data_IF_646194242450
#
_entry.id   IF_646194242450
#
_cell.length_a   1.000
_cell.length_b   1.000
_cell.length_c   1.000
_cell.angle_alpha   90.00
_cell.angle_beta   90.00
_cell.angle_gamma   90.00
#
_symmetry.space_group_name_H-M   'P 1'
#
loop_
_entity.id
_entity.type
_entity.pdbx_description
1 polymer ?
#
# COMPACT_ATOMS: atom_id res chain seq x y z
N UNK A 1 -12.35 12.96 -28.15
CA UNK A 1 -11.67 12.54 -29.33
C UNK A 1 -10.38 13.62 -29.21
N UNK A 2 -9.33 13.40 -28.58
CA UNK A 2 -7.93 14.44 -28.58
C UNK A 2 -7.36 14.27 -27.47
N UNK A 3 -7.19 13.25 -27.03
CA UNK A 3 -6.02 13.08 -26.09
C UNK A 3 -5.00 12.12 -26.06
N UNK A 4 -5.12 10.96 -27.17
CA UNK A 4 -4.74 9.77 -27.34
C UNK A 4 -3.23 9.57 -28.13
N UNK A 5 -2.55 10.94 -28.45
CA UNK A 5 -0.98 11.10 -29.15
C UNK A 5 -0.54 11.72 -28.19
N UNK A 6 0.38 11.46 -27.12
CA UNK A 6 1.87 11.30 -26.83
C UNK A 6 2.03 10.83 -25.22
N UNK A 7 2.22 9.86 -25.22
CA UNK A 7 3.27 8.98 -24.16
C UNK A 7 3.62 7.36 -24.60
N UNK A 8 4.04 7.16 -25.76
CA UNK A 8 4.70 6.01 -26.25
C UNK A 8 5.91 6.59 -26.56
N UNK A 9 6.84 6.67 -25.71
CA UNK A 9 8.47 6.47 -25.53
C UNK A 9 8.71 7.07 -24.35
N UNK A 10 9.29 6.37 -23.12
CA UNK A 10 10.37 6.42 -21.95
C UNK A 10 10.37 5.31 -21.09
N UNK A 11 10.29 4.73 -21.55
CA UNK A 11 10.61 3.39 -20.35
C UNK A 11 11.71 2.39 -20.61
N UNK A 12 12.58 3.08 -20.85
CA UNK A 12 13.58 2.13 -20.87
C UNK A 12 14.71 3.48 -20.18
N UNK A 13 14.85 2.97 -18.72
CA UNK A 13 15.41 4.34 -17.76
C UNK A 13 16.02 3.12 -16.97
N UNK A 14 17.14 3.03 -16.80
CA UNK A 14 17.76 2.73 -15.91
C UNK A 14 17.79 2.99 -14.58
N UNK A 15 16.87 2.53 -13.95
CA UNK A 15 16.73 3.36 -12.38
C UNK A 15 17.86 2.07 -11.77
N UNK A 16 19.27 2.90 -11.71
CA UNK A 16 19.87 2.00 -10.15
C UNK A 16 19.37 2.81 -9.31
N UNK A 17 18.47 1.76 -8.30
CA UNK A 17 17.85 2.02 -7.13
C UNK A 17 18.59 1.08 -6.48
N UNK A 18 20.08 2.21 -5.79
CA UNK A 18 20.13 1.54 -4.54
C UNK A 18 20.19 1.05 -3.52
N UNK A 19 19.61 -0.01 -3.56
CA UNK A 19 18.32 -0.57 -2.42
C UNK A 19 19.67 -0.82 -1.38
N UNK A 20 19.65 0.31 0.05
CA UNK A 20 19.92 0.19 1.32
C UNK A 20 19.21 -0.69 1.96
N UNK A 21 19.52 -2.09 1.75
CA UNK A 21 19.03 -3.02 2.60
C UNK A 21 19.13 -2.66 4.04
N UNK A 22 17.74 -1.55 4.42
CA UNK A 22 17.95 -1.92 6.00
C UNK A 22 17.67 -3.38 6.46
N UNK A 23 18.44 -4.21 7.22
CA UNK A 23 17.88 -4.88 8.23
C UNK A 23 16.62 -5.28 8.81
N UNK A 24 15.91 -5.50 8.04
CA UNK A 24 14.60 -5.99 8.38
C UNK A 24 15.08 -7.29 9.19
N UNK A 25 13.93 -7.84 10.21
CA UNK A 25 14.29 -8.88 11.06
C UNK A 25 14.54 -10.16 10.28
N UNK A 26 16.03 -10.51 10.36
CA UNK A 26 16.23 -11.85 10.87
C UNK A 26 15.46 -13.16 10.45
N UNK A 27 15.63 -13.41 9.27
CA UNK A 27 16.46 -14.89 8.19
C UNK A 27 17.69 -14.24 8.28
N UNK A 28 18.80 -14.39 9.03
CA UNK A 28 20.25 -14.15 8.79
C UNK A 28 20.39 -15.16 7.15
N UNK A 29 20.34 -14.28 6.46
CA UNK A 29 20.67 -15.00 4.92
C UNK A 29 22.31 -15.13 5.43
N UNK A 30 22.51 -16.05 4.70
CA UNK A 30 24.20 -16.65 4.89
C UNK A 30 24.72 -15.74 3.96
N UNK A 31 26.11 -14.88 4.71
CA UNK A 31 26.61 -14.43 3.66
C UNK A 31 27.46 -15.14 2.89
N UNK A 32 28.03 -14.89 1.51
CA UNK A 32 28.80 -15.56 0.88
C UNK A 32 29.04 -14.77 -0.45
N UNK A 33 29.41 -15.60 -1.06
CA UNK A 33 30.15 -14.54 -2.79
C UNK A 33 29.65 -16.17 -4.01
N UNK A 34 29.52 -15.49 -5.04
CA UNK A 34 29.35 -16.23 -6.54
C UNK A 34 30.93 -16.58 -6.79
N UNK A 35 31.00 -17.38 -7.12
CA UNK A 35 31.89 -17.99 -8.34
C UNK A 35 32.00 -18.95 -9.07
N UNK A 36 32.76 -18.50 -10.28
CA UNK A 36 32.79 -19.22 -11.50
C UNK A 36 33.59 -20.10 -11.79
N UNK A 37 33.49 -21.58 -11.82
CA UNK A 37 33.67 -23.30 -12.21
C UNK A 37 33.71 -23.52 -12.91
N UNK A 38 34.48 -23.57 -14.05
CA UNK A 38 34.55 -24.49 -15.46
C UNK A 38 33.11 -23.65 -16.04
N UNK A 39 33.57 -22.65 -15.71
CA UNK A 39 31.73 -21.61 -16.97
C UNK A 39 30.48 -22.00 -16.13
N UNK A 40 30.59 -22.95 -14.75
CA UNK A 40 29.43 -23.05 -14.00
C UNK A 40 29.77 -21.90 -12.80
N UNK A 41 28.41 -21.09 -12.63
CA UNK A 41 28.35 -20.11 -11.31
C UNK A 41 27.80 -21.19 -10.17
N UNK A 42 28.18 -21.44 -9.26
CA UNK A 42 28.14 -21.52 -7.84
C UNK A 42 28.37 -20.85 -6.44
N UNK A 43 26.86 -20.95 -5.77
CA UNK A 43 27.41 -20.00 -4.42
C UNK A 43 28.17 -20.33 -2.93
N UNK A 44 28.87 -19.76 -2.76
CA UNK A 44 30.06 -20.39 -1.52
C UNK A 44 29.77 -19.57 -0.13
N UNK A 45 30.17 -19.68 0.66
CA UNK A 45 30.09 -19.17 2.19
C UNK A 45 30.89 -19.96 2.93
N UNK A 46 31.95 -18.73 3.31
CA UNK A 46 33.33 -19.57 4.75
C UNK A 46 34.59 -20.80 3.58
N UNK A 47 33.89 -20.49 2.25
CA UNK A 47 34.51 -21.26 1.42
C UNK A 47 34.22 -22.89 1.12
N UNK A 48 32.75 -22.68 1.59
CA UNK A 48 32.15 -24.14 1.14
C UNK A 48 31.39 -23.47 0.12
N UNK A 49 30.27 -24.60 -0.59
CA UNK A 49 29.53 -24.66 -1.29
C UNK A 49 28.14 -24.33 -0.53
N UNK A 50 27.73 -23.43 -1.16
CA UNK A 50 25.87 -23.78 -0.26
C UNK A 50 25.50 -24.47 -1.22
N UNK A 51 24.08 -25.27 -0.43
CA UNK A 51 23.01 -26.11 -0.98
C UNK A 51 21.82 -25.83 -0.54
N UNK A 52 20.54 -25.22 -1.07
CA UNK A 52 19.39 -25.54 -0.84
C UNK A 52 19.42 -24.29 0.50
N UNK A 53 19.79 -22.92 0.19
CA UNK A 53 19.75 -22.16 1.62
C UNK A 53 19.94 -20.89 0.29
N UNK A 54 19.43 -20.12 1.18
CA UNK A 54 19.74 -18.41 0.72
C UNK A 54 21.39 -17.68 0.71
N UNK A 55 21.68 -17.06 0.02
CA UNK A 55 23.29 -16.79 0.39
C UNK A 55 22.85 -14.90 -0.02
N UNK A 56 23.56 -14.04 1.16
CA UNK A 56 23.95 -12.55 0.09
C UNK A 56 25.13 -12.26 0.37
N UNK A 57 25.58 -11.70 -0.88
CA UNK A 57 26.97 -11.35 -1.61
C UNK A 57 27.02 -9.89 -0.95
N UNK A 58 26.24 -9.23 0.09
CA UNK A 58 26.32 -7.42 0.15
C UNK A 58 25.59 -6.52 -0.64
N UNK A 59 25.02 -7.06 -1.77
CA UNK A 59 24.62 -6.52 -2.58
C UNK A 59 22.98 -7.33 -2.80
N UNK A 60 23.11 -8.58 -3.38
CA UNK A 60 21.73 -9.44 -3.86
C UNK A 60 21.91 -10.62 -2.93
N UNK A 61 20.46 -11.54 -3.14
CA UNK A 61 19.89 -12.21 -2.37
C UNK A 61 20.10 -13.40 -3.38
N UNK A 62 20.50 -14.32 -3.14
CA UNK A 62 20.48 -15.41 -4.38
C UNK A 62 19.78 -16.85 -3.26
N UNK A 63 19.21 -18.16 -4.28
CA UNK A 63 19.35 -19.22 -3.76
C UNK A 63 19.93 -20.53 -4.12
N UNK A 64 20.63 -21.08 -3.51
CA UNK A 64 21.54 -22.08 -3.69
C UNK A 64 20.76 -23.16 -4.27
N UNK A 65 20.43 -24.05 -5.36
CA UNK A 65 19.95 -25.16 -5.83
C UNK A 65 20.57 -26.12 -4.75
N UNK A 66 20.27 -27.31 -5.29
CA UNK A 66 21.02 -28.74 -4.30
C UNK A 66 22.33 -29.00 -4.52
N UNK A 67 22.72 -28.64 -6.14
CA UNK A 67 23.96 -28.45 -6.93
C UNK A 67 24.55 -27.57 -6.52
N UNK A 68 24.47 -26.38 -5.88
CA UNK A 68 25.31 -24.76 -5.63
C UNK A 68 24.65 -24.15 -6.64
N UNK A 69 24.21 -24.41 -7.86
CA UNK A 69 23.64 -23.32 -8.82
C UNK A 69 22.84 -22.66 -8.04
N UNK A 70 22.98 -20.86 -8.39
CA UNK A 70 22.27 -20.50 -8.36
C UNK A 70 20.29 -20.32 -8.97
N UNK A 71 19.53 -20.41 -8.47
CA UNK A 71 17.80 -20.20 -9.37
C UNK A 71 18.06 -19.04 -10.19
N UNK A 72 17.80 -19.15 -11.06
CA UNK A 72 17.37 -18.21 -12.13
C UNK A 72 16.19 -18.42 -12.85
N UNK A 73 15.61 -17.16 -12.99
CA UNK A 73 14.37 -16.95 -14.27
C UNK A 73 13.29 -17.88 -13.28
N UNK A 74 13.36 -17.98 -12.24
CA UNK A 74 12.31 -18.94 -11.03
C UNK A 74 11.26 -18.06 -10.24
N UNK A 75 10.31 -18.58 -10.53
CA UNK A 75 9.08 -18.23 -9.93
C UNK A 75 8.77 -19.91 -9.42
N UNK A 76 8.82 -19.26 -7.60
CA UNK A 76 8.89 -20.60 -6.55
C UNK A 76 8.31 -20.62 -5.10
N UNK A 77 7.87 -21.26 -4.62
CA UNK A 77 7.54 -21.20 -2.79
C UNK A 77 8.71 -21.10 -2.56
N UNK A 78 8.86 -19.84 -1.57
CA UNK A 78 9.71 -19.67 0.08
C UNK A 78 9.57 -20.71 0.15
N UNK A 79 11.06 -21.27 1.43
CA UNK A 79 10.75 -22.50 2.34
C UNK A 79 10.09 -22.41 3.32
N UNK A 80 9.81 -21.37 3.97
CA UNK A 80 8.38 -20.91 4.88
C UNK A 80 6.93 -21.95 3.93
N UNK A 81 6.67 -22.32 2.66
CA UNK A 81 5.48 -22.92 2.16
C UNK A 81 4.66 -22.00 1.94
N UNK A 82 4.62 -20.91 2.40
CA UNK A 82 3.04 -20.31 2.15
C UNK A 82 3.54 -19.13 1.11
N UNK A 83 4.71 -18.82 1.14
CA UNK A 83 5.27 -17.29 0.13
C UNK A 83 5.48 -17.85 -1.03
N UNK A 84 5.30 -16.87 -2.10
CA UNK A 84 5.68 -16.98 -3.50
C UNK A 84 6.77 -15.77 -3.80
N UNK A 85 7.91 -16.03 -4.27
CA UNK A 85 9.11 -15.65 -4.30
C UNK A 85 9.90 -15.87 -6.15
N UNK A 86 10.55 -14.47 -6.48
CA UNK A 86 11.08 -14.84 -7.54
C UNK A 86 12.80 -14.66 -7.89
N UNK A 87 13.40 -14.98 -8.45
CA UNK A 87 14.76 -14.92 -8.92
C UNK A 87 14.78 -14.87 -10.48
N UNK A 88 15.59 -13.21 -10.76
CA UNK A 88 15.42 -12.87 -12.03
C UNK A 88 16.52 -13.55 -12.77
N UNK A 89 16.62 -13.21 -14.17
CA UNK A 89 17.68 -14.31 -15.05
C UNK A 89 18.93 -14.06 -14.40
N UNK A 90 19.89 -13.54 -13.37
CA UNK A 90 20.89 -13.23 -13.02
C UNK A 90 20.72 -13.84 -11.60
N UNK A 91 19.55 -14.68 -11.29
CA UNK A 91 19.57 -15.13 -9.57
C UNK A 91 19.08 -14.05 -9.19
N UNK A 92 19.03 -12.58 -8.82
CA UNK A 92 18.98 -12.08 -8.12
C UNK A 92 17.00 -12.04 -7.53
N UNK A 93 17.43 -12.31 -6.11
CA UNK A 93 15.93 -12.67 -5.55
C UNK A 93 15.22 -10.98 -5.64
N UNK A 94 14.15 -10.99 -6.26
CA UNK A 94 12.90 -9.30 -6.00
C UNK A 94 12.54 -8.98 -5.19
N UNK A 95 12.71 -7.76 -5.04
CA UNK A 95 12.24 -7.01 -3.85
C UNK A 95 11.79 -5.60 -4.50
N UNK A 96 10.43 -5.38 -3.98
CA UNK A 96 9.50 -3.50 -4.15
C UNK A 96 10.10 -3.65 -5.39
N UNK A 97 9.53 -4.60 -6.82
CA UNK A 97 9.44 -4.00 -7.73
C UNK A 97 8.55 -4.85 -8.80
N UNK A 98 8.09 -4.41 -9.88
CA UNK A 98 7.33 -4.78 -10.92
C UNK A 98 8.54 -5.98 -11.76
N UNK A 99 8.03 -7.16 -11.67
CA UNK A 99 8.62 -8.36 -12.37
C UNK A 99 8.10 -9.08 -13.23
N UNK A 100 8.56 -9.09 -14.73
CA UNK A 100 7.97 -9.91 -15.88
C UNK A 100 8.52 -11.21 -15.52
N UNK A 101 7.52 -12.12 -15.24
CA UNK A 101 7.93 -13.65 -15.00
C UNK A 101 7.27 -14.45 -16.03
N UNK A 102 8.90 -14.96 -17.09
CA UNK A 102 8.59 -15.29 -18.34
C UNK A 102 7.86 -17.11 -18.16
N UNK A 103 8.11 -17.56 -17.00
CA UNK A 103 7.45 -18.86 -16.69
C UNK A 103 6.11 -19.06 -16.68
N UNK A 104 5.52 -17.83 -16.19
CA UNK A 104 3.80 -17.54 -16.44
C UNK A 104 3.48 -16.49 -17.11
N UNK A 105 4.24 -15.90 -17.64
CA UNK A 105 4.23 -15.00 -19.13
C UNK A 105 3.36 -13.61 -18.68
N UNK A 106 3.51 -13.00 -17.64
CA UNK A 106 2.86 -11.90 -17.29
C UNK A 106 3.72 -10.89 -16.21
N UNK A 107 3.36 -9.93 -15.87
CA UNK A 107 4.02 -9.20 -14.87
C UNK A 107 3.57 -9.45 -13.43
N UNK A 108 4.15 -9.47 -12.45
CA UNK A 108 3.61 -9.72 -10.68
C UNK A 108 4.94 -8.30 -9.85
N UNK A 109 3.82 -8.49 -9.16
CA UNK A 109 4.81 -7.16 -8.23
C UNK A 109 4.90 -8.07 -6.53
N UNK A 110 6.67 -7.69 -6.35
CA UNK A 110 7.15 -8.34 -5.14
C UNK A 110 7.17 -7.04 -4.35
N UNK A 111 6.82 -7.90 -2.75
CA UNK A 111 6.80 -6.45 -1.94
C UNK A 111 8.69 -6.25 -1.11
N UNK A 112 8.70 -5.63 -0.16
CA UNK A 112 9.76 -5.55 0.50
C UNK A 112 10.35 -6.67 1.11
N UNK A 113 9.84 -7.60 1.34
CA UNK A 113 9.93 -9.42 1.44
C UNK A 113 10.41 -10.33 0.77
N UNK A 114 10.09 -10.00 -0.89
CA UNK A 114 10.44 -10.56 -1.70
C UNK A 114 8.85 -11.40 -2.31
N UNK A 115 7.93 -10.81 -1.34
CA UNK A 115 6.67 -11.45 -1.80
C UNK A 115 5.97 -11.46 -2.57
N UNK A 116 5.60 -12.20 -3.49
CA UNK A 116 3.97 -11.54 -4.41
C UNK A 116 3.24 -11.45 -3.79
N UNK A 117 2.76 -9.77 -4.86
CA UNK A 117 1.18 -10.01 -4.43
C UNK A 117 0.09 -10.14 -4.91
N UNK A 118 -1.13 -11.04 -4.21
CA UNK A 118 -2.01 -11.58 -4.72
C UNK A 118 -3.32 -10.37 -4.19
N UNK A 119 -4.03 -10.44 -5.30
CA UNK A 119 -5.64 -9.92 -5.03
C UNK A 119 -5.43 -8.33 -4.57
N UNK A 120 -4.15 -7.50 -4.50
CA UNK A 120 -4.06 -6.37 -4.05
C UNK A 120 -3.25 -5.41 -4.95
N UNK A 121 -3.82 -3.70 -4.37
CA UNK A 121 -3.33 -3.04 -4.63
C UNK A 121 -1.94 -2.78 -4.38
N UNK A 122 -0.96 -2.15 -5.40
CA UNK A 122 0.47 -1.56 -5.06
C UNK A 122 -0.20 0.20 -5.89
N UNK A 123 1.51 0.62 -4.75
CA UNK A 123 1.29 2.35 -5.27
C UNK A 123 2.91 2.18 -6.16
N UNK A 124 3.18 2.63 -6.85
CA UNK A 124 4.41 3.25 -7.36
C UNK A 124 4.58 4.60 -8.00
N UNK A 125 5.44 5.30 -7.55
CA UNK A 125 5.42 7.21 -7.92
C UNK A 125 3.72 7.76 -7.76
N UNK A 126 3.14 7.22 -6.95
CA UNK A 126 1.81 7.85 -6.87
C UNK A 126 0.75 6.99 -8.27
N UNK A 127 0.93 6.06 -8.91
CA UNK A 127 0.47 5.40 -9.72
C UNK A 127 0.00 4.34 -9.12
N UNK A 128 -1.32 4.01 -9.25
CA UNK A 128 -2.24 2.70 -8.41
C UNK A 128 -2.20 1.56 -9.42
N UNK A 129 -2.22 -0.01 -9.06
CA UNK A 129 -1.56 -0.97 -9.68
C UNK A 129 -2.26 -2.02 -9.19
N UNK A 130 -2.91 -2.97 -9.70
CA UNK A 130 -3.96 -3.72 -9.08
C UNK A 130 -3.17 -5.42 -9.83
N UNK A 131 -2.77 -6.29 -8.65
CA UNK A 131 -2.38 -7.32 -9.19
C UNK A 131 -3.56 -8.61 -8.01
N UNK A 132 -4.30 -9.27 -9.23
CA UNK A 132 -5.03 -10.17 -9.52
C UNK A 132 -4.99 -11.30 -8.62
N UNK A 133 -5.78 -12.40 -8.18
CA UNK A 133 -5.77 -13.60 -7.25
C UNK A 133 -4.92 -14.23 -7.97
N UNK A 134 -4.09 -14.35 -9.08
CA UNK A 134 -3.15 -15.06 -9.65
C UNK A 134 -1.44 -14.34 -9.20
N UNK A 135 -1.48 -13.00 -8.76
CA UNK A 135 -0.58 -12.29 -9.12
C UNK A 135 -0.46 -11.61 -10.30
N UNK A 136 -0.77 -11.63 -11.26
CA UNK A 136 -0.75 -11.11 -12.86
C UNK A 136 -1.33 -9.34 -12.08
N UNK A 137 -0.36 -8.63 -12.97
CA UNK A 137 -0.71 -7.22 -13.01
C UNK A 137 -2.05 -7.21 -14.21
N UNK A 138 -2.82 -6.60 -13.62
CA UNK A 138 -3.68 -6.14 -14.52
C UNK A 138 -3.63 -4.78 -15.69
N UNK A 139 -3.73 -4.81 -16.79
CA UNK A 139 -3.04 -3.90 -17.86
C UNK A 139 -3.87 -3.91 -19.56
N UNK A 140 -3.87 -3.08 -19.81
CA UNK A 140 -4.50 -2.69 -21.24
C UNK A 140 -5.95 -3.26 -21.41
N UNK A 141 -6.91 -2.63 -20.42
CA UNK A 141 -7.64 -3.36 -20.45
C UNK A 141 -8.81 -3.23 -18.93
N UNK A 142 -10.58 -3.13 -19.23
CA UNK A 142 -11.27 -3.44 -18.26
C UNK A 142 -10.61 -4.83 -17.51
N UNK A 143 -10.94 -4.18 -16.35
CA UNK A 143 -10.84 -6.02 -15.17
C UNK A 143 -12.14 -5.70 -14.19
N UNK A 144 -11.77 -7.17 -13.31
CA UNK A 144 -13.22 -6.62 -12.20
C UNK A 144 -12.25 -6.95 -11.17
N UNK A 145 -12.52 -6.57 -9.90
CA UNK A 145 -11.34 -6.63 -8.81
C UNK A 145 -12.74 -7.62 -8.00
N UNK A 146 -11.61 -8.61 -7.05
CA UNK A 146 -11.61 -9.89 -6.61
C UNK A 146 -13.26 -9.76 -5.86
N UNK A 147 -13.66 -8.36 -5.72
CA UNK A 147 -14.84 -8.45 -4.68
C UNK A 147 -16.24 -8.59 -5.73
N UNK A 148 -15.86 -8.88 -6.67
CA UNK A 148 -16.82 -8.43 -7.85
C UNK A 148 -18.13 -8.19 -8.09
N UNK A 149 -17.67 -7.25 -7.33
CA UNK A 149 -18.27 -5.75 -7.63
C UNK A 149 -17.68 -4.46 -8.53
N UNK A 150 -16.51 -4.17 -8.38
CA UNK A 150 -15.94 -3.42 -8.33
C UNK A 150 -15.20 -3.44 -9.56
N UNK A 151 -15.28 -2.75 -10.92
CA UNK A 151 -14.35 -2.95 -12.22
C UNK A 151 -13.15 -1.17 -11.85
N UNK A 152 -12.12 -2.12 -12.55
CA UNK A 152 -11.34 -0.82 -13.45
C UNK A 152 -11.03 -0.33 -14.59
N UNK A 153 -10.01 0.62 -14.86
CA UNK A 153 -9.43 0.06 -16.01
C UNK A 153 -7.70 0.40 -15.93
N UNK A 154 -7.11 -0.77 -16.93
CA UNK A 154 -5.59 -0.57 -16.55
C UNK A 154 -5.56 -0.03 -17.97
N UNK A 155 -4.31 0.87 -17.41
CA UNK A 155 -3.50 0.92 -18.92
C UNK A 155 -2.68 0.20 -19.48
N UNK A 156 -1.95 0.17 -20.93
CA UNK A 156 -0.81 -1.02 -21.30
C UNK A 156 0.21 -1.24 -20.18
N UNK A 157 0.66 0.51 -19.19
CA UNK A 157 1.71 0.12 -18.86
C UNK A 157 1.51 -0.43 -17.30
N UNK A 158 -0.08 -0.87 -17.26
CA UNK A 158 -0.45 -1.68 -15.98
C UNK A 158 -1.39 -0.43 -14.87
N UNK A 159 -0.74 1.09 -14.54
CA UNK A 159 -1.21 2.03 -14.07
C UNK A 159 -2.75 1.76 -14.27
N UNK A 160 -3.41 2.19 -13.00
CA UNK A 160 -5.09 2.42 -13.17
C UNK A 160 -5.65 3.78 -13.48
N UNK A 161 -6.68 3.64 -14.31
CA UNK A 161 -7.61 4.75 -14.29
C UNK A 161 -8.06 5.04 -12.92
N UNK A 162 -7.91 6.35 -13.04
CA UNK A 162 -7.79 7.21 -10.93
C UNK A 162 -8.48 8.29 -10.73
N UNK A 163 -8.93 8.86 -9.66
CA UNK A 163 -8.95 10.17 -9.29
C UNK A 163 -9.65 11.16 -10.50
N UNK A 164 -11.25 10.66 -11.28
CA UNK A 164 -11.25 11.53 -12.05
C UNK A 164 -12.80 10.89 -12.64
N UNK A 165 -13.39 11.84 -13.04
CA UNK A 165 -14.42 11.19 -14.24
C UNK A 165 -14.21 10.53 -15.67
N UNK A 166 -14.76 9.47 -16.21
CA UNK A 166 -13.97 8.72 -17.40
C UNK A 166 -15.51 7.82 -17.60
N UNK A 167 -15.18 7.43 -18.36
CA UNK A 167 -16.03 6.49 -19.31
C UNK A 167 -15.95 4.87 -18.66
N UNK A 168 -17.09 4.17 -18.52
CA UNK A 168 -17.05 2.80 -18.47
C UNK A 168 -17.26 1.75 -19.40
N UNK A 169 -16.79 0.73 -19.70
CA UNK A 169 -16.95 -0.06 -20.61
C UNK A 169 -18.19 0.31 -21.61
N UNK A 170 -19.48 0.66 -21.15
CA UNK A 170 -20.66 0.83 -21.44
C UNK A 170 -20.67 2.22 -22.18
N UNK A 171 -19.73 3.00 -22.16
CA UNK A 171 -19.89 4.50 -22.52
C UNK A 171 -20.56 5.52 -21.76
N UNK A 172 -20.79 5.23 -20.35
CA UNK A 172 -21.88 6.02 -19.52
C UNK A 172 -20.37 6.34 -18.62
N UNK A 173 -20.99 7.83 -18.04
CA UNK A 173 -19.34 8.13 -16.76
C UNK A 173 -19.72 7.69 -15.82
N UNK A 174 -18.94 7.72 -15.39
CA UNK A 174 -18.32 6.83 -13.78
C UNK A 174 -16.97 8.01 -13.08
N UNK A 175 -17.06 7.72 -11.86
CA UNK A 175 -15.88 8.38 -11.45
C UNK A 175 -14.86 7.50 -10.47
N UNK A 176 -13.59 6.93 -11.09
CA UNK A 176 -12.65 6.60 -10.77
C UNK A 176 -12.00 7.08 -9.13
N UNK A 177 -12.28 6.39 -8.38
CA UNK A 177 -10.93 6.88 -7.12
C UNK A 177 -9.84 6.49 -6.98
N UNK A 178 -9.30 7.21 -6.09
CA UNK A 178 -7.69 7.09 -6.34
C UNK A 178 -6.87 5.76 -5.87
N UNK A 179 -7.61 4.60 -5.87
CA UNK A 179 -7.69 3.16 -5.82
C UNK A 179 -7.71 2.97 -7.01
N UNK A 180 -8.23 3.48 -8.12
CA UNK A 180 -8.60 2.64 -9.42
C UNK A 180 -10.27 2.01 -9.36
N UNK A 181 -10.47 2.13 -8.14
CA UNK A 181 -12.15 1.82 -8.39
C UNK A 181 -13.43 2.22 -8.31
N UNK A 182 -14.25 1.98 -9.31
CA UNK A 182 -15.65 2.88 -9.65
C UNK A 182 -16.33 3.14 -8.41
N UNK A 183 -16.28 4.14 -8.46
CA UNK A 183 -17.61 4.93 -7.41
C UNK A 183 -19.28 4.59 -6.96
N UNK A 184 -19.35 4.25 -6.14
CA UNK A 184 -20.67 4.01 -5.94
C UNK A 184 -21.67 5.05 -4.65
N UNK A 185 -22.83 4.75 -5.16
CA UNK A 185 -23.65 6.44 -4.19
C UNK A 185 -23.06 7.79 -4.22
N UNK A 186 -22.90 8.23 -2.92
CA UNK A 186 -23.25 9.67 -3.00
C UNK A 186 -21.67 9.87 -2.90
N UNK A 187 -20.59 10.79 -3.58
CA UNK A 187 -19.43 11.12 -3.55
C UNK A 187 -19.43 12.91 -3.61
N UNK A 188 -18.55 13.58 -3.21
CA UNK A 188 -18.12 14.59 -3.12
C UNK A 188 -17.05 15.19 -3.57
N UNK A 189 -16.84 16.32 -4.37
CA UNK A 189 -15.76 17.17 -4.10
C UNK A 189 -15.58 18.36 -3.53
N UNK A 190 -16.34 18.32 -2.54
CA UNK A 190 -16.12 19.37 -1.23
C UNK A 190 -17.30 20.38 -1.79
N UNK A 191 -17.82 20.86 -2.40
CA UNK A 191 -18.76 21.85 -3.74
C UNK A 191 -19.57 21.39 -3.69
N UNK A 192 -19.61 20.24 -4.51
CA UNK A 192 -20.73 19.45 -5.21
C UNK A 192 -20.94 17.55 -4.08
N UNK A 193 -22.08 17.03 -4.12
CA UNK A 193 -22.25 15.99 -3.96
C UNK A 193 -22.75 15.23 -5.22
N UNK A 194 -22.43 14.18 -5.43
CA UNK A 194 -22.27 13.67 -7.35
C UNK A 194 -23.11 12.15 -6.75
N UNK A 195 -23.89 12.17 -7.21
CA UNK A 195 -25.08 10.53 -7.48
C UNK A 195 -24.41 9.70 -8.18
N UNK A 196 -23.82 8.91 -7.97
CA UNK A 196 -23.46 8.05 -8.70
C UNK A 196 -24.27 6.22 -8.45
N UNK A 197 -25.01 5.81 -9.33
CA UNK A 197 -25.60 4.18 -9.04
C UNK A 197 -24.93 3.43 -8.11
N UNK A 198 -25.65 2.99 -7.51
CA UNK A 198 -25.23 1.85 -6.23
C UNK A 198 -25.08 0.59 -6.65
N UNK A 199 -25.41 0.26 -7.94
CA UNK A 199 -25.21 -0.80 -8.68
C UNK A 199 -24.16 -1.23 -9.69
N UNK A 200 -23.73 -0.12 -10.24
CA UNK A 200 -22.69 0.26 -11.26
C UNK A 200 -21.71 1.12 -11.30
N UNK A 201 -22.34 1.75 -10.61
CA UNK A 201 -21.47 3.59 -10.50
C UNK A 201 -21.48 4.57 -11.56
N UNK A 202 -22.67 4.69 -12.48
CA UNK A 202 -22.76 5.22 -13.48
C UNK A 202 -23.17 6.54 -13.07
N UNK A 203 -22.84 7.79 -13.01
CA UNK A 203 -23.40 9.24 -12.74
C UNK A 203 -24.51 9.34 -12.96
N UNK A 204 -25.54 9.55 -12.26
CA UNK A 204 -26.84 9.76 -11.84
C UNK A 204 -27.51 11.40 -11.84
N UNK A 205 -26.19 12.78 -11.73
CA UNK A 205 -26.68 13.67 -11.22
C UNK A 205 -25.44 14.76 -10.21
N UNK A 206 -25.90 15.66 -10.03
CA UNK A 206 -25.19 16.49 -8.68
C UNK A 206 -25.72 17.14 -8.43
N UNK A 207 -25.87 17.53 -7.01
CA UNK A 207 -26.20 19.19 -6.27
C UNK A 207 -25.24 19.85 -5.47
N UNK A 208 -25.16 21.02 -5.28
CA UNK A 208 -24.51 22.12 -4.78
C UNK A 208 -24.94 21.52 -3.61
N UNK A 209 -24.07 21.01 -2.10
CA UNK A 209 -24.43 20.97 -0.63
C UNK A 209 -24.67 22.37 -0.03
N UNK A 210 -23.83 23.55 -0.82
CA UNK A 210 -24.15 25.02 0.07
C UNK A 210 -23.06 24.65 1.23
N UNK A 211 -22.21 23.91 1.88
CA UNK A 211 -21.20 24.23 2.45
C UNK A 211 -20.02 23.46 1.72
N UNK A 212 -19.19 24.26 1.56
CA UNK A 212 -17.97 23.22 0.24
C UNK A 212 -17.02 22.17 1.55
N UNK A 213 -17.01 22.22 2.94
CA UNK A 213 -16.69 21.56 3.81
C UNK A 213 -17.06 20.77 4.47
N UNK A 214 -18.23 19.92 4.97
CA UNK A 214 -18.67 19.36 5.41
C UNK A 214 -17.90 18.33 6.74
N UNK A 215 -18.72 18.79 7.81
CA UNK A 215 -17.85 18.08 8.99
C UNK A 215 -18.46 17.26 9.81
N UNK A 216 -18.55 16.03 9.81
CA UNK A 216 -19.25 15.30 11.02
C UNK A 216 -18.88 14.57 11.88
N UNK A 217 -19.09 14.85 13.48
CA UNK A 217 -19.09 14.41 14.56
C UNK A 217 -19.25 13.48 14.83
N UNK A 218 -19.06 13.61 16.06
CA UNK A 218 -19.79 11.87 16.99
C UNK A 218 -20.88 11.71 16.67
N UNK A 219 -21.61 10.33 16.03
CA UNK A 219 -22.73 9.58 15.83
C UNK A 219 -22.62 8.51 14.56
N UNK A 220 -23.50 8.13 14.21
CA UNK A 220 -23.69 7.23 13.25
C UNK A 220 -24.17 7.93 11.68
N UNK A 221 -22.87 7.38 11.11
CA UNK A 221 -23.31 8.08 9.44
C UNK A 221 -23.95 6.36 8.73
N UNK A 222 -24.94 6.38 7.85
CA UNK A 222 -24.97 5.75 6.69
C UNK A 222 -23.92 6.02 5.65
N UNK A 223 -23.24 5.42 4.86
CA UNK A 223 -22.50 5.62 3.80
C UNK A 223 -23.06 5.37 2.51
N UNK A 224 -23.20 6.77 1.67
CA UNK A 224 -24.22 6.74 1.01
C UNK A 224 -25.62 7.56 1.09
N UNK A 225 -25.92 7.59 2.52
CA UNK A 225 -27.44 8.68 2.86
C UNK A 225 -26.97 9.40 3.44
N UNK A 226 -26.04 9.76 4.35
CA UNK A 226 -25.66 10.14 5.54
C UNK A 226 -24.11 11.30 5.28
N UNK A 227 -23.31 10.45 5.07
CA UNK A 227 -22.46 10.78 4.56
C UNK A 227 -21.62 9.98 3.35
N UNK A 228 -21.55 10.81 2.08
CA UNK A 228 -20.54 10.52 1.00
C UNK A 228 -19.31 9.38 1.14
N UNK A 229 -19.63 8.12 0.49
CA UNK A 229 -18.82 7.09 -0.19
C UNK A 229 -16.83 7.92 -0.47
N UNK A 230 -15.90 7.80 0.59
CA UNK A 230 -14.94 8.37 0.19
C UNK A 230 -13.75 8.38 1.19
N UNK A 231 -13.02 9.32 1.51
CA UNK A 231 -11.64 9.64 2.48
C UNK A 231 -11.74 10.82 2.95
N UNK A 232 -11.53 10.33 4.57
CA UNK A 232 -11.73 11.61 5.45
C UNK A 232 -11.04 11.17 6.47
N UNK A 233 -10.46 12.99 6.76
CA UNK A 233 -9.29 13.07 8.14
C UNK A 233 -10.37 12.96 8.86
N UNK A 234 -9.93 12.42 10.16
CA UNK A 234 -11.02 12.56 11.60
C UNK A 234 -9.63 13.09 12.62
N UNK A 235 -10.16 14.36 13.27
CA UNK A 235 -9.27 15.34 13.33
C UNK A 235 -9.76 14.97 15.34
N UNK A 236 -8.93 15.10 16.11
CA UNK A 236 -9.06 15.25 17.75
C UNK A 236 -9.47 16.62 18.18
N UNK A 237 -10.10 16.65 19.26
CA UNK A 237 -10.70 17.55 19.65
C UNK A 237 -10.68 17.71 21.33
N UNK A 238 -9.54 16.78 21.23
CA UNK A 238 -8.74 16.99 22.80
C UNK A 238 -8.41 15.69 23.34
N UNK A 239 -9.50 14.71 23.35
CA UNK A 239 -9.25 13.35 23.86
C UNK A 239 -9.23 12.26 22.79
N UNK A 240 -8.65 12.53 21.79
CA UNK A 240 -8.35 11.53 20.79
C UNK A 240 -9.25 11.46 19.38
N UNK A 241 -9.18 10.90 18.51
CA UNK A 241 -10.31 10.07 17.69
C UNK A 241 -10.45 8.71 17.86
N UNK A 242 -11.55 8.20 17.31
CA UNK A 242 -11.49 6.68 17.59
C UNK A 242 -13.02 7.03 16.67
N UNK A 243 -13.02 5.74 15.80
CA UNK A 243 -13.97 5.33 14.50
C UNK A 243 -14.48 3.92 14.97
N UNK A 244 -15.30 3.36 14.57
CA UNK A 244 -15.50 1.88 13.88
C UNK A 244 -16.08 1.93 12.48
N UNK A 245 -16.29 1.25 11.58
CA UNK A 245 -17.16 1.07 10.54
C UNK A 245 -17.25 -0.24 10.76
N UNK A 246 -18.79 -0.70 9.97
CA UNK A 246 -19.88 -1.64 10.09
C UNK A 246 -19.92 -1.64 8.65
N UNK A 247 -19.68 -3.06 8.05
CA UNK A 247 -19.81 -3.44 7.12
C UNK A 247 -21.78 -3.71 6.80
N UNK A 248 -21.81 -3.94 5.52
CA UNK A 248 -23.34 -4.29 5.01
C UNK A 248 -23.72 -5.52 5.78
N UNK A 249 -22.78 -6.42 6.13
CA UNK A 249 -23.41 -8.07 6.62
C UNK A 249 -23.52 -7.21 8.38
N UNK A 250 -23.30 -6.52 8.56
CA UNK A 250 -23.44 -6.22 10.42
C UNK A 250 -22.41 -6.63 10.98
N UNK A 251 -21.13 -6.66 10.25
CA UNK A 251 -19.80 -6.84 11.23
C UNK A 251 -19.02 -6.11 10.72
N UNK A 252 -18.03 -5.69 12.23
CA UNK A 252 -16.93 -4.73 11.90
C UNK A 252 -15.71 -5.08 11.32
N UNK A 253 -16.06 -3.99 10.14
CA UNK A 253 -14.83 -4.40 9.33
C UNK A 253 -13.31 -3.52 9.56
N UNK A 254 -13.43 -2.15 10.01
CA UNK A 254 -12.61 -1.76 10.51
C UNK A 254 -12.83 -0.82 11.33
N UNK A 255 -11.85 -0.29 12.37
CA UNK A 255 -11.96 0.68 13.15
C UNK A 255 -10.13 0.92 14.54
N UNK A 256 -10.43 2.38 14.45
CA UNK A 256 -9.14 2.31 15.27
C UNK A 256 -9.37 3.68 16.20
N UNK A 257 -8.18 3.70 16.69
CA UNK A 257 -8.13 4.96 17.91
C UNK A 257 -6.62 5.33 17.71
N UNK A 258 -6.43 6.67 17.92
CA UNK A 258 -5.39 7.65 17.74
C UNK A 258 -5.40 8.90 18.96
N UNK A 259 -4.14 9.33 19.52
CA UNK A 259 -4.32 10.51 19.95
C UNK A 259 -4.33 11.77 19.53
N UNK A 260 -4.06 11.64 18.18
CA UNK A 260 -4.16 12.95 17.23
C UNK A 260 -5.07 13.20 16.12
N UNK A 261 -4.99 12.25 15.21
CA UNK A 261 -5.95 11.85 14.00
C UNK A 261 -5.73 10.70 13.73
N UNK A 262 -6.96 10.12 12.40
CA UNK A 262 -6.90 9.33 11.78
C UNK A 262 -7.08 9.36 10.37
N UNK A 263 -7.12 8.29 9.23
CA UNK A 263 -7.25 8.69 7.75
C UNK A 263 -8.13 7.29 7.62
N UNK A 264 -9.10 7.50 6.73
CA UNK A 264 -9.60 6.15 6.94
C UNK A 264 -10.39 6.70 5.67
N UNK A 265 -11.13 5.54 4.65
CA UNK A 265 -12.13 5.21 3.76
C UNK A 265 -13.20 4.72 4.27
N UNK A 266 -14.31 5.52 3.81
CA UNK A 266 -15.74 4.13 4.13
C UNK A 266 -16.29 4.06 2.42
N UNK A 267 -16.82 3.19 1.97
CA UNK A 267 -17.54 2.56 1.18
C UNK A 267 -19.09 2.69 1.50
N UNK A 268 -19.47 2.83 -0.12
CA UNK A 268 -21.28 3.08 -0.04
C UNK A 268 -21.67 1.51 0.70
N UNK A 269 -22.78 1.71 1.27
CA UNK A 269 -23.61 0.52 1.92
C UNK A 269 -22.96 0.37 3.42
N UNK A 270 -21.71 0.91 3.85
CA UNK A 270 -20.84 0.78 5.00
C UNK A 270 -21.70 1.46 6.16
N UNK A 271 -21.49 1.25 7.27
CA UNK A 271 -22.33 2.72 8.83
C UNK A 271 -20.96 3.25 9.55
N UNK A 272 -20.81 3.94 9.39
CA UNK A 272 -19.34 4.59 9.86
C UNK A 272 -20.09 5.11 11.15
N UNK A 273 -19.18 5.05 12.39
CA UNK A 273 -19.70 5.28 13.90
C UNK A 273 -18.46 6.30 14.37
N UNK A 274 -18.40 7.40 14.01
CA UNK A 274 -17.57 8.09 14.78
C UNK A 274 -17.53 8.34 16.20
N UNK A 275 -17.10 7.47 17.10
CA UNK A 275 -17.15 7.63 18.82
C UNK A 275 -16.43 8.71 19.51
N UNK A 276 -15.13 9.22 19.26
CA UNK A 276 -14.45 11.19 19.05
C UNK A 276 -13.85 11.51 17.88
N UNK A 277 -14.20 12.48 17.69
CA UNK A 277 -13.21 13.30 16.84
C UNK A 277 -13.90 14.10 15.47
N UNK A 278 -13.62 14.94 14.83
CA UNK A 278 -14.51 15.69 13.76
C UNK A 278 -13.90 14.86 12.44
N UNK A 279 -14.70 14.39 11.55
CA UNK A 279 -14.28 13.70 10.58
C UNK A 279 -14.55 15.03 9.27
N UNK A 280 -13.76 15.32 8.08
CA UNK A 280 -13.94 15.74 7.01
C UNK A 280 -13.22 15.26 5.86
N UNK A 281 -13.93 15.67 4.66
CA UNK A 281 -13.19 14.58 3.07
C UNK A 281 -12.27 15.64 2.91
N UNK A 282 -11.82 16.96 3.11
CA UNK A 282 -10.39 17.96 2.79
C UNK A 282 -9.26 17.32 3.60
N UNK A 283 -9.15 16.69 2.95
CA UNK A 283 -7.31 15.96 3.61
C UNK A 283 -6.68 17.02 3.66
N UNK A 284 -6.77 17.90 2.44
CA UNK A 284 -5.04 18.56 2.04
C UNK A 284 -5.09 19.91 2.82
N UNK A 285 -6.67 20.15 3.68
CA UNK A 285 -6.72 21.24 4.69
C UNK A 285 -6.28 21.28 5.79
N UNK A 286 -6.20 19.86 6.23
CA UNK A 286 -5.69 19.23 7.80
C UNK A 286 -4.39 19.05 7.69
N UNK A 287 -3.70 20.03 8.61
CA UNK A 287 -2.41 19.87 8.86
C UNK A 287 -1.98 18.49 10.19
N UNK A 288 -1.07 17.91 9.82
CA UNK A 288 -0.32 16.64 11.03
C UNK A 288 0.76 17.17 11.94
N UNK A 289 0.81 17.18 12.73
CA UNK A 289 1.66 17.29 13.69
C UNK A 289 2.98 16.52 13.91
N UNK A 290 4.11 16.38 12.94
CA UNK A 290 5.41 15.12 12.65
C UNK A 290 6.18 15.31 13.70
N UNK A 291 6.34 16.32 15.18
CA UNK A 291 6.87 16.30 16.14
C UNK A 291 6.29 15.68 17.29
N UNK A 292 4.98 14.93 16.68
CA UNK A 292 4.62 14.13 17.84
C UNK A 292 5.15 12.85 17.58
N UNK A 293 4.98 12.20 18.60
CA UNK A 293 5.63 10.74 18.62
C UNK A 293 3.98 9.53 18.33
N UNK A 294 3.34 10.03 17.98
CA UNK A 294 2.07 9.57 17.25
C UNK A 294 1.74 10.16 15.96
N UNK A 295 1.51 9.85 14.17
CA UNK A 295 0.55 10.15 13.60
C UNK A 295 -0.06 9.00 12.84
N UNK A 296 -0.80 9.67 11.94
CA UNK A 296 -1.38 8.93 10.93
C UNK A 296 -1.89 10.08 9.54
N UNK A 297 -0.88 9.59 8.72
CA UNK A 297 -0.51 10.62 7.12
C UNK A 297 -0.39 9.80 5.85
N UNK A 298 -1.32 10.76 5.29
CA UNK A 298 -1.40 9.92 4.09
C UNK A 298 0.05 10.60 2.84
N UNK A 299 0.82 9.57 2.71
CA UNK A 299 1.79 10.07 1.64
C UNK A 299 1.35 10.65 0.03
N UNK A 300 2.04 11.62 -0.19
CA UNK A 300 1.38 12.84 -1.03
C UNK A 300 0.59 13.55 -0.99
N UNK A 301 -0.11 13.31 0.36
CA UNK A 301 -1.08 14.59 1.19
C UNK A 301 -0.25 15.55 2.17
N UNK A 302 0.16 14.41 2.96
CA UNK A 302 0.42 15.42 4.11
C UNK A 302 2.40 15.07 4.54
N UNK A 303 2.33 14.01 3.99
CA UNK A 303 4.18 13.49 3.63
C UNK A 303 4.35 13.15 2.27
N UNK A 304 5.38 13.85 1.48
CA UNK A 304 5.89 13.80 0.21
C UNK A 304 6.17 11.91 0.08
N UNK A 305 6.44 11.75 -0.96
CA UNK A 305 6.84 10.12 -1.05
C UNK A 305 8.69 10.75 -0.92
N UNK A 306 9.22 8.88 -0.59
CA UNK A 306 10.90 9.03 -0.57
C UNK A 306 11.00 8.25 1.43
N UNK A 307 11.74 8.52 1.50
CA UNK A 307 12.41 7.38 2.63
C UNK A 307 12.17 8.29 3.75
N UNK A 308 11.72 7.86 5.06
CA UNK A 308 11.71 7.81 6.08
C UNK A 308 12.21 7.54 7.58
N UNK A 309 12.77 7.64 8.08
CA UNK A 309 12.99 7.04 9.47
C UNK A 309 12.65 6.79 10.49
N UNK A 310 11.58 5.94 11.18
CA UNK A 310 10.80 5.70 12.27
C UNK A 310 11.04 5.20 13.08
N UNK A 311 11.88 5.97 14.46
CA UNK A 311 12.49 6.06 15.69
C UNK A 311 11.71 5.76 16.82
N UNK A 312 11.47 4.41 16.74
CA UNK A 312 10.94 4.33 18.71
C UNK A 312 11.00 5.12 20.26
N UNK A 313 9.98 6.09 20.94
CA UNK A 313 10.14 6.66 21.51
C UNK A 313 9.96 5.53 22.75
N UNK A 314 9.30 5.59 23.14
CA UNK A 314 8.83 4.47 24.52
C UNK A 314 8.56 3.06 24.09
N UNK A 315 9.56 1.86 24.37
CA UNK A 315 9.12 0.83 24.78
C UNK A 315 9.10 -0.20 25.94
N UNK A 316 9.19 1.23 27.39
CA UNK A 316 9.41 0.22 28.51
C UNK A 316 8.14 0.39 29.30
N UNK A 317 8.16 -0.84 29.47
CA UNK A 317 6.61 -1.01 30.21
C UNK A 317 5.87 -0.06 31.36
N UNK A 318 4.95 0.14 31.20
CA UNK A 318 4.25 0.70 31.78
C UNK A 318 3.62 0.26 33.67
N UNK A 319 3.92 1.30 34.50
CA UNK A 319 4.06 0.90 35.97
C UNK A 319 3.02 0.04 36.21
N UNK A 320 2.39 -0.82 35.23
CA UNK A 320 1.96 -2.07 35.75
C UNK A 320 2.17 -3.45 35.13
N UNK A 321 3.55 -2.71 33.76
CA UNK A 321 4.26 -4.02 33.75
C UNK A 321 4.00 -4.71 32.47
N UNK A 322 2.97 -3.80 32.05
CA UNK A 322 2.77 -4.32 30.38
C UNK A 322 3.85 -3.49 29.77
N UNK A 323 4.79 -4.12 28.34
CA UNK A 323 4.82 -3.60 27.52
C UNK A 323 4.53 -1.99 26.68
N UNK A 324 5.14 -1.52 26.87
CA UNK A 324 4.83 -0.01 25.87
C UNK A 324 4.71 -0.56 24.55
N UNK A 325 4.20 -0.40 24.12
CA UNK A 325 4.04 -0.59 22.68
C UNK A 325 4.61 0.47 21.58
N UNK A 326 5.23 0.61 20.82
CA UNK A 326 6.09 1.31 19.57
C UNK A 326 5.77 0.38 18.29
N UNK A 327 5.27 1.20 17.55
CA UNK A 327 4.96 0.51 16.16
C UNK A 327 4.86 1.73 14.99
N UNK A 328 5.08 0.89 13.63
CA UNK A 328 4.35 1.66 12.30
C UNK A 328 4.04 0.79 11.75
N UNK A 329 2.49 0.97 10.89
CA UNK A 329 1.98 0.28 9.65
C UNK A 329 2.49 1.12 8.55
N UNK A 330 2.68 0.82 7.41
CA UNK A 330 2.45 1.56 6.27
C UNK A 330 1.31 0.71 5.68
N UNK A 331 0.13 1.31 5.50
CA UNK A 331 -1.07 0.48 4.72
C UNK A 331 -0.88 0.87 2.96
N UNK A 332 -1.43 -0.38 2.54
CA UNK A 332 -1.12 0.62 0.81
C UNK A 332 -2.00 1.43 0.58
N UNK A 333 -3.73 1.64 1.41
CA UNK A 333 -4.56 2.69 1.46
C UNK A 333 -4.85 3.19 2.61
N UNK A 334 -5.94 3.70 2.83
CA UNK A 334 -6.52 4.34 3.78
C UNK A 334 -7.96 3.86 4.29
N UNK A 335 -8.26 2.42 3.08
CA UNK A 335 -9.36 1.65 3.09
C UNK A 335 -9.15 0.10 4.28
N UNK A 336 -7.77 0.11 4.55
CA UNK A 336 -7.25 -1.12 5.30
C UNK A 336 -7.59 -2.43 4.69
N UNK A 337 -8.24 -2.51 3.36
CA UNK A 337 -8.19 -3.63 3.21
C UNK A 337 -7.95 -4.34 2.23
N UNK A 338 -6.63 -3.32 1.36
CA UNK A 338 -5.34 -3.90 0.55
C UNK A 338 -4.41 -4.02 1.63
N UNK A 339 -4.34 -4.41 2.49
CA UNK A 339 -2.87 -5.06 3.60
C UNK A 339 -2.06 -4.17 3.54
N UNK A 340 -0.93 -4.53 4.39
CA UNK A 340 0.06 -3.54 4.82
C UNK A 340 1.07 -3.94 4.26
N UNK A 341 1.77 -2.54 3.75
CA UNK A 341 2.95 -2.58 2.61
C UNK A 341 3.95 -2.68 3.71
N UNK A 342 4.27 -2.75 4.26
CA UNK A 342 5.21 -2.78 5.63
C UNK A 342 4.51 -2.30 7.06
N UNK A 343 5.33 -3.18 7.98
CA UNK A 343 5.34 -2.90 9.55
C UNK A 343 6.32 -3.17 10.37
N UNK A 344 6.39 -2.75 11.22
CA UNK A 344 7.35 -3.29 12.41
C UNK A 344 7.01 -3.10 13.90
N UNK A 345 6.85 -3.82 14.86
CA UNK A 345 6.84 -3.69 16.34
C UNK A 345 8.52 -3.39 16.58
N UNK A 346 8.50 -2.40 17.41
CA UNK A 346 9.85 -1.98 18.14
C UNK A 346 10.37 -3.23 19.24
N UNK A 347 11.24 -2.98 19.49
CA UNK A 347 12.00 -3.50 20.66
C UNK A 347 12.16 -3.12 21.70
N UNK A 348 12.96 -1.94 21.61
CA UNK A 348 13.09 -1.30 22.90
C UNK A 348 13.42 0.34 22.21
N UNK A 349 13.33 1.70 22.97
CA UNK A 349 13.20 2.92 22.67
C UNK A 349 14.58 2.56 21.98
N UNK A 350 14.60 3.97 21.12
CA UNK A 350 16.02 4.19 20.33
C UNK A 350 15.55 3.00 19.01
N UNK A 351 15.38 2.06 18.90
CA UNK A 351 15.78 1.38 17.90
C UNK A 351 14.63 2.17 16.43
N UNK A 352 15.09 1.85 15.61
CA UNK A 352 14.68 2.84 14.33
C UNK A 352 15.15 1.59 12.93
N UNK A 353 13.92 2.23 11.99
CA UNK A 353 13.94 1.80 10.94
C UNK A 353 13.70 2.88 9.69
N UNK A 354 14.51 2.47 8.49
CA UNK A 354 14.20 3.06 7.60
C UNK A 354 13.22 2.83 6.73
N UNK A 355 12.10 3.83 6.20
CA UNK A 355 11.14 2.96 5.11
C UNK A 355 10.90 4.00 4.07
N UNK A 356 10.71 2.71 2.99
CA UNK A 356 10.58 4.01 1.35
C UNK A 356 8.83 4.18 1.65
N UNK A 357 8.24 5.07 1.08
CA UNK A 357 7.06 5.18 1.24
C UNK A 357 6.40 5.45 0.11
N UNK A 358 5.24 5.65 -1.13
CA UNK A 358 5.01 6.01 -1.96
C UNK A 358 3.54 6.99 -1.72
N UNK A 359 2.95 7.67 -2.93
CA UNK A 359 2.00 8.14 -2.64
C UNK A 359 0.84 7.39 -2.53
N UNK A 360 -0.15 7.79 -1.79
CA UNK A 360 -1.45 6.71 -2.25
C UNK A 360 -1.52 5.62 -0.15
N UNK A 361 -0.26 5.54 -0.45
CA UNK A 361 0.00 4.78 0.83
C UNK A 361 -0.59 5.63 2.55
N UNK A 362 -0.67 4.99 3.38
CA UNK A 362 -0.75 5.50 4.42
C UNK A 362 -0.22 4.93 5.62
N UNK A 363 0.92 5.79 6.50
CA UNK A 363 1.69 5.91 7.30
C UNK A 363 0.72 6.05 8.51
N UNK A 364 0.50 4.84 9.55
CA UNK A 364 0.47 4.75 10.96
C UNK A 364 1.72 4.88 11.64
N UNK A 365 1.52 5.12 12.55
CA UNK A 365 3.05 5.31 14.20
C UNK A 365 2.91 6.01 15.00
N UNK A 366 2.66 4.62 15.69
CA UNK A 366 2.41 5.09 17.75
C UNK A 366 3.63 4.95 18.16
N UNK A 367 3.74 5.53 19.33
CA UNK A 367 5.47 6.09 20.08
C UNK A 367 6.20 5.97 19.52
N UNK A 368 6.63 6.40 18.04
CA UNK A 368 7.82 6.61 17.08
C UNK A 368 7.73 8.17 16.83
N UNK A 369 8.84 8.57 16.53
CA UNK A 369 8.99 9.85 15.47
C UNK A 369 9.26 9.42 14.10
N UNK A 370 8.65 10.28 13.23
CA UNK A 370 8.67 10.23 12.20
C UNK A 370 9.95 11.46 11.31
N UNK A 371 11.16 11.23 10.57
CA UNK A 371 12.48 11.78 10.33
C UNK A 371 12.42 11.71 8.77
N UNK A 372 12.37 12.30 8.05
CA UNK A 372 12.60 12.51 6.36
C UNK A 372 14.08 12.54 6.74
N UNK A 373 14.91 11.30 5.76
CA UNK A 373 16.07 10.96 5.62
C UNK A 373 16.55 11.09 3.38
N UNK A 374 15.26 11.17 2.78
CA UNK A 374 15.60 11.58 1.35
C UNK A 374 14.87 10.77 0.09
N UNK A 375 14.80 11.01 -0.94
CA UNK A 375 14.05 10.82 -1.56
C UNK A 375 14.57 9.10 -2.08
#
# INVERSE_FOLDING_TARGET
MKKQLMKVAAFFGLVVTVCFVSKLSANAYTTGELRTENGQQYLYANGQKVINDFVFDGTYTYYAQADGTPMTDRLTYHPDGEHIIYFDESGHEVFSNFQYCPSVGYTCYFDSQGYIYKDQLTFVDGDPYYLNANGKMEQDGWFQFSNGLDYGYAYASGELEHQGFDYDPWGRVVYYHWNGMVARGLITDGNNYYNMSTDDGHYLGHFSTGNPNPVYGPGNYIVGVNIPAGEYFLASQGDGVDFDIIGADNRRVRGDWNSQNLIFTVLNGETLYINEGIATANLASQGIDTSQPALNAKIGVHLGPGVYRITATDVYGTPDGRKGISYFNLWNDSSFLNGVANSCDFSYTGQYVDVRVSAGQMLDVWNAYVTYVGP
#
